data_IF_003252938258
#
_entry.id   IF_003252938258
#
_cell.length_a   1.000
_cell.length_b   1.000
_cell.length_c   1.000
_cell.angle_alpha   90.00
_cell.angle_beta   90.00
_cell.angle_gamma   90.00
#
_symmetry.space_group_name_H-M   'P 1'
#
loop_
_entity.id
_entity.type
_entity.pdbx_description
1 polymer ?
#
# COMPACT_ATOMS: atom_id res chain seq x y z
N UNK A 1 5.84 -34.30 9.15
CA UNK A 1 4.96 -33.82 8.05
C UNK A 1 5.23 -32.17 8.36
N UNK A 2 6.01 -31.62 7.59
CA UNK A 2 6.14 -30.03 7.23
C UNK A 2 4.76 -29.33 7.10
N UNK A 3 3.66 -28.68 8.56
CA UNK A 3 3.23 -28.06 7.84
C UNK A 3 3.12 -27.03 6.76
N UNK A 4 2.49 -27.16 5.58
CA UNK A 4 2.44 -26.16 4.39
C UNK A 4 2.75 -24.99 4.97
N UNK A 5 3.91 -24.15 4.71
CA UNK A 5 3.79 -23.01 5.32
C UNK A 5 2.84 -21.79 4.72
N UNK A 6 2.11 -20.80 5.45
CA UNK A 6 1.17 -19.95 4.76
C UNK A 6 2.23 -19.01 4.40
N UNK A 7 1.21 -18.09 3.32
CA UNK A 7 1.74 -16.96 2.64
C UNK A 7 2.66 -16.41 3.50
N UNK A 8 2.53 -15.93 4.68
CA UNK A 8 3.31 -15.01 5.44
C UNK A 8 4.66 -15.90 6.16
N UNK A 9 4.29 -16.71 6.19
CA UNK A 9 5.64 -17.59 6.77
C UNK A 9 6.79 -17.76 5.66
N UNK A 10 6.20 -18.03 4.41
CA UNK A 10 7.05 -18.17 3.19
C UNK A 10 7.76 -16.82 2.68
N UNK A 11 7.00 -15.44 3.14
CA UNK A 11 7.45 -14.28 2.66
C UNK A 11 8.34 -13.62 3.90
N UNK A 12 8.33 -14.41 5.29
CA UNK A 12 8.87 -14.10 6.22
C UNK A 12 10.34 -14.51 6.19
N UNK A 13 10.59 -15.66 5.98
CA UNK A 13 11.64 -16.93 5.52
C UNK A 13 12.50 -16.43 4.21
N UNK A 14 11.78 -15.56 3.24
CA UNK A 14 12.33 -15.16 1.76
C UNK A 14 13.15 -13.55 2.48
N UNK A 15 11.89 -12.63 3.13
CA UNK A 15 12.57 -11.43 2.97
C UNK A 15 12.89 -10.87 5.08
N UNK A 16 12.81 -11.83 5.62
CA UNK A 16 13.13 -11.49 7.18
C UNK A 16 12.26 -11.34 7.57
N UNK A 17 12.14 -10.53 9.06
CA UNK A 17 10.87 -10.40 9.91
C UNK A 17 10.61 -8.80 9.73
N UNK A 18 10.98 -8.13 8.97
CA UNK A 18 11.18 -6.60 9.22
C UNK A 18 10.21 -5.94 8.10
N UNK A 19 9.38 -5.09 8.42
CA UNK A 19 8.32 -4.28 7.62
C UNK A 19 9.20 -3.80 6.80
N UNK A 20 8.33 -3.54 5.62
CA UNK A 20 9.14 -2.88 4.64
C UNK A 20 8.32 -1.52 4.19
N UNK A 21 8.39 -0.46 5.54
CA UNK A 21 7.87 0.48 5.65
C UNK A 21 9.23 1.42 5.23
N UNK A 22 10.65 0.86 5.44
CA UNK A 22 12.04 1.41 5.43
C UNK A 22 12.39 2.82 6.47
N UNK A 23 11.44 2.52 7.89
CA UNK A 23 11.24 3.59 9.02
C UNK A 23 10.51 4.95 8.32
N UNK A 24 9.86 5.07 7.39
CA UNK A 24 8.94 6.07 6.45
C UNK A 24 7.96 6.30 7.86
N UNK A 25 7.46 5.39 8.56
CA UNK A 25 6.58 5.31 8.83
C UNK A 25 7.06 6.53 10.39
N UNK A 26 8.09 7.20 10.67
CA UNK A 26 8.05 8.34 11.27
C UNK A 26 8.50 7.57 12.73
N UNK A 27 7.94 6.32 13.36
CA UNK A 27 8.32 5.94 14.88
C UNK A 27 9.87 4.99 15.03
N UNK A 28 10.42 5.83 16.35
CA UNK A 28 11.65 4.85 16.83
C UNK A 28 11.26 3.85 17.46
N UNK A 29 11.84 2.64 16.78
CA UNK A 29 11.42 1.57 17.30
C UNK A 29 12.78 1.21 18.00
N UNK A 30 12.38 1.13 19.63
CA UNK A 30 13.47 0.33 20.63
C UNK A 30 13.76 -0.84 19.92
N UNK A 31 15.09 -1.26 19.44
CA UNK A 31 15.74 -2.69 19.69
C UNK A 31 16.87 -2.62 18.59
N UNK A 32 16.25 -2.39 17.13
CA UNK A 32 17.43 -3.40 15.86
C UNK A 32 17.44 -2.62 14.63
N UNK A 33 17.57 -1.29 14.50
CA UNK A 33 17.65 -0.56 13.50
C UNK A 33 16.77 0.11 13.16
N UNK A 34 16.24 0.77 13.84
CA UNK A 34 15.00 2.05 12.91
C UNK A 34 13.80 1.26 11.96
N UNK A 35 13.53 -0.15 11.84
CA UNK A 35 12.67 -0.27 10.86
C UNK A 35 11.64 -1.45 12.05
N UNK A 36 10.23 -1.75 11.99
CA UNK A 36 9.38 -2.09 12.60
C UNK A 36 9.67 -3.67 12.28
N UNK A 37 9.19 -4.80 13.23
CA UNK A 37 9.04 -6.07 13.33
C UNK A 37 7.66 -6.75 14.02
N UNK A 38 8.05 -8.07 13.96
CA UNK A 38 6.84 -8.43 14.85
C UNK A 38 6.05 -7.95 16.22
N UNK A 39 7.54 -7.80 17.17
CA UNK A 39 7.60 -7.41 18.50
C UNK A 39 7.98 -5.32 18.77
N UNK A 40 7.90 -4.83 17.69
CA UNK A 40 7.50 -3.44 17.96
C UNK A 40 6.08 -2.96 16.82
N UNK A 41 5.18 -4.16 15.66
CA UNK A 41 4.31 -3.87 15.22
C UNK A 41 2.90 -3.24 16.07
N UNK A 42 2.84 -3.23 17.33
CA UNK A 42 1.91 -2.94 18.32
C UNK A 42 1.05 -4.56 18.88
N UNK A 43 1.71 -4.68 20.70
CA UNK A 43 1.15 -5.73 20.76
C UNK A 43 1.22 -7.35 20.00
N UNK A 44 2.14 -7.24 19.88
CA UNK A 44 2.98 -8.54 19.27
C UNK A 44 1.66 -8.90 18.36
N UNK A 45 1.04 -8.51 17.41
CA UNK A 45 0.12 -8.71 16.51
C UNK A 45 1.51 -9.47 15.23
N UNK A 46 0.81 -10.40 14.72
CA UNK A 46 2.11 -10.65 13.77
C UNK A 46 2.09 -9.54 12.50
N UNK A 47 3.04 -9.63 12.10
CA UNK A 47 3.46 -8.82 10.22
C UNK A 47 2.18 -9.44 9.22
N UNK A 48 1.83 -8.48 8.38
CA UNK A 48 1.11 -9.12 7.49
C UNK A 48 2.08 -9.19 5.68
N UNK A 49 2.02 -9.79 5.21
CA UNK A 49 2.03 -10.39 4.14
C UNK A 49 1.30 -9.28 2.82
N UNK A 50 1.93 -8.44 2.38
CA UNK A 50 1.36 -7.75 1.09
C UNK A 50 2.56 -6.71 0.42
N UNK A 51 1.63 -6.73 -0.76
CA UNK A 51 2.73 -6.02 -1.69
C UNK A 51 4.22 -4.82 -1.19
N UNK A 52 5.03 -4.95 -2.03
CA UNK A 52 6.00 -3.91 -1.52
C UNK A 52 5.52 -2.48 -1.96
N UNK A 53 4.65 -2.28 -2.87
CA UNK A 53 3.82 -1.25 -3.46
C UNK A 53 2.36 -1.58 -3.34
N UNK A 54 1.68 -0.52 -2.65
CA UNK A 54 0.10 -1.00 -2.43
C UNK A 54 -0.24 -0.44 -3.75
N UNK A 55 -1.51 -1.05 -3.69
CA UNK A 55 -2.28 -1.11 -5.30
C UNK A 55 -3.67 -0.29 -4.38
N UNK A 56 -4.47 0.61 -5.63
CA UNK A 56 -5.66 1.57 -5.29
C UNK A 56 -6.77 0.67 -4.51
N UNK A 57 -6.63 -0.81 -5.27
CA UNK A 57 -7.87 -1.95 -4.76
C UNK A 57 -7.40 -2.99 -4.03
N UNK A 58 -8.48 -3.31 -3.20
CA UNK A 58 -8.10 -4.82 -2.51
C UNK A 58 -8.01 -5.82 -3.49
N UNK A 59 -8.42 -5.75 -4.42
CA UNK A 59 -8.65 -6.95 -5.36
C UNK A 59 -7.41 -6.97 -5.95
N UNK A 60 -6.93 -6.05 -6.75
CA UNK A 60 -5.27 -6.05 -6.77
C UNK A 60 -4.28 -6.48 -5.77
N UNK A 61 -4.06 -5.73 -4.56
CA UNK A 61 -3.68 -6.41 -3.33
C UNK A 61 -3.59 -7.47 -3.21
N UNK A 62 -4.77 -8.31 -3.39
CA UNK A 62 -5.48 -9.48 -3.28
C UNK A 62 -4.87 -10.67 -4.35
N UNK A 63 -4.00 -10.23 -5.80
CA UNK A 63 -3.93 -10.55 -6.61
C UNK A 63 -2.75 -10.47 -6.96
N UNK A 64 -1.35 -9.84 -6.09
CA UNK A 64 -0.32 -9.84 -6.26
C UNK A 64 0.44 -10.94 -6.20
N UNK A 65 1.39 -11.29 -6.86
CA UNK A 65 2.37 -12.31 -7.12
C UNK A 65 3.50 -12.56 -5.91
N UNK A 66 3.80 -13.90 -5.11
CA UNK A 66 4.36 -13.81 -3.82
C UNK A 66 5.61 -13.38 -3.89
N UNK A 67 6.44 -12.90 -5.01
CA UNK A 67 7.60 -12.63 -5.33
C UNK A 67 7.35 -10.78 -4.82
N UNK A 68 6.36 -10.15 -5.14
CA UNK A 68 6.25 -9.04 -4.81
C UNK A 68 5.80 -8.80 -3.61
N UNK A 69 5.54 -9.48 -2.39
CA UNK A 69 4.98 -9.40 -1.26
C UNK A 69 6.35 -9.37 -0.13
N UNK A 70 6.12 -8.09 0.56
CA UNK A 70 6.54 -8.30 1.82
C UNK A 70 5.86 -8.12 2.86
N UNK A 71 7.15 -8.50 4.12
CA UNK A 71 6.48 -7.68 5.48
C UNK A 71 6.36 -6.93 5.75
N UNK A 72 5.07 -6.44 6.43
CA UNK A 72 4.97 -4.76 6.81
C UNK A 72 4.00 -5.50 8.52
N UNK A 73 3.85 -4.17 9.18
CA UNK A 73 3.42 -4.24 10.00
C UNK A 73 2.09 -3.18 9.72
N UNK A 74 0.36 -3.74 10.26
CA UNK A 74 -0.91 -3.46 9.77
C UNK A 74 -0.63 -1.53 9.47
N UNK A 75 0.00 -0.77 10.77
CA UNK A 75 -0.03 0.36 10.69
C UNK A 75 0.58 1.32 9.60
N UNK A 76 2.23 0.61 9.44
CA UNK A 76 2.53 0.75 8.19
C UNK A 76 1.75 0.55 6.66
N UNK A 77 1.47 -0.29 6.84
CA UNK A 77 0.20 -0.66 5.57
C UNK A 77 -0.81 -0.18 5.22
N UNK A 78 -1.75 0.37 6.53
CA UNK A 78 -2.34 0.91 6.40
C UNK A 78 -2.54 2.51 5.67
N UNK A 79 -1.39 3.23 6.33
CA UNK A 79 -0.59 4.43 5.72
C UNK A 79 -0.18 4.23 4.46
N UNK A 80 0.74 3.32 4.12
CA UNK A 80 0.79 3.04 2.68
C UNK A 80 -0.16 3.43 1.54
N UNK A 81 -1.10 1.90 1.81
CA UNK A 81 -2.23 2.09 1.31
C UNK A 81 -3.20 3.25 0.91
N UNK A 82 -3.60 3.92 2.26
CA UNK A 82 -4.10 5.37 2.06
C UNK A 82 -3.32 6.52 1.35
N UNK A 83 -2.06 6.53 1.37
CA UNK A 83 -1.22 7.44 0.64
C UNK A 83 -1.47 7.07 -0.85
N UNK A 84 -1.68 5.74 -1.87
CA UNK A 84 -2.10 4.75 -2.28
C UNK A 84 -3.31 5.48 -3.18
N UNK A 85 -4.19 5.18 -2.55
CA UNK A 85 -5.93 5.40 -2.76
C UNK A 85 -6.12 6.82 -3.16
N UNK A 86 -5.26 7.85 -2.17
CA UNK A 86 -5.36 9.38 -2.55
C UNK A 86 -4.34 9.51 -3.61
N UNK A 87 -3.49 9.05 -4.38
CA UNK A 87 -2.99 8.98 -5.44
C UNK A 87 -3.88 8.68 -6.82
N UNK A 88 -4.42 7.62 -6.85
CA UNK A 88 -5.19 6.95 -7.76
C UNK A 88 -6.49 8.23 -7.77
N UNK A 89 -6.98 8.57 -6.64
CA UNK A 89 -8.26 9.45 -7.06
C UNK A 89 -7.56 10.32 -7.23
N UNK A 90 -6.45 11.35 -7.09
CA UNK A 90 -6.36 12.11 -7.68
C UNK A 90 -5.95 12.55 -8.97
N UNK A 91 -5.14 11.48 -9.28
CA UNK A 91 -5.38 11.04 -10.85
C UNK A 91 -6.49 10.81 -11.72
N UNK A 92 -7.43 10.28 -11.53
CA UNK A 92 -8.68 10.36 -12.20
C UNK A 92 -9.53 11.35 -11.60
N UNK A 93 -9.19 12.43 -10.58
CA UNK A 93 -9.80 13.60 -10.87
C UNK A 93 -9.33 14.47 -11.64
N UNK A 94 -7.74 14.16 -12.29
CA UNK A 94 -7.06 15.23 -13.15
C UNK A 94 -7.65 14.15 -14.60
N UNK A 95 -8.19 13.17 -14.95
CA UNK A 95 -8.42 12.75 -16.30
C UNK A 95 -10.07 12.93 -16.14
N UNK A 96 -10.44 12.73 -15.40
CA UNK A 96 -12.14 13.26 -15.59
C UNK A 96 -12.44 15.13 -16.02
N UNK A 97 -11.47 15.51 -15.31
CA UNK A 97 -11.24 17.34 -15.46
C UNK A 97 -10.87 17.58 -16.94
N UNK A 98 -10.27 16.30 -17.52
CA UNK A 98 -9.32 17.03 -18.59
C UNK A 98 -10.58 16.67 -19.80
N UNK A 99 -11.02 15.84 -19.46
CA UNK A 99 -12.55 15.02 -20.20
C UNK A 99 -13.32 16.26 -20.20
N UNK A 100 -13.56 16.63 -19.32
CA UNK A 100 -14.49 18.18 -18.88
C UNK A 100 -14.54 19.35 -19.39
N UNK A 101 -13.19 19.56 -19.90
CA UNK A 101 -12.62 20.67 -20.59
C UNK A 101 -13.07 20.86 -22.36
N UNK A 102 -14.58 20.87 -22.58
CA UNK A 102 -15.00 20.79 -23.61
C UNK A 102 -16.63 20.34 -24.08
N UNK A 103 -16.57 20.07 -23.01
CA UNK A 103 -18.59 19.34 -22.97
C UNK A 103 -19.26 20.89 -22.45
N UNK A 104 -18.98 21.78 -22.23
CA UNK A 104 -19.90 22.75 -22.17
C UNK A 104 -19.26 23.88 -22.81
N UNK A 105 -18.32 23.90 -23.39
CA UNK A 105 -17.83 25.09 -23.90
C UNK A 105 -18.92 25.32 -25.10
N UNK A 106 -19.98 25.55 -24.78
CA UNK A 106 -21.77 25.75 -25.71
C UNK A 106 -21.25 27.41 -26.41
N UNK A 107 -20.81 27.27 -27.62
CA UNK A 107 -20.41 28.76 -28.11
C UNK A 107 -21.98 29.93 -27.81
N UNK A 108 -20.86 30.36 -27.14
CA UNK A 108 -21.99 31.83 -26.57
C UNK A 108 -22.50 32.46 -27.54
N UNK A 109 -22.20 32.19 -29.04
CA UNK A 109 -22.68 33.32 -29.93
C UNK A 109 -24.20 32.91 -30.50
N UNK A 110 -24.52 32.15 -29.74
CA UNK A 110 -26.06 31.61 -30.57
C UNK A 110 -27.30 32.48 -30.06
N UNK A 111 -26.65 34.04 -29.53
CA UNK A 111 -28.14 34.44 -29.20
C UNK A 111 -27.45 36.97 -29.21
N UNK A 112 -27.71 36.57 -31.26
CA UNK A 112 -27.69 37.79 -31.43
C UNK A 112 -29.00 38.33 -31.89
#
# INVERSE_FOLDING_TARGET
MTRPGNVLTTVLEQHGGRCACNGACGKTHTGDGERCNATSSGKNKPLLAAPRTPHATDGQNAAAPLEELRPWCWPCWRDALAAERARANDQRGQELMEMQIGLFDVDTDAAA
#
